data_IF_807513935440
#
_entry.id   IF_807513935440
#
_cell.length_a   1.000
_cell.length_b   1.000
_cell.length_c   1.000
_cell.angle_alpha   90.00
_cell.angle_beta   90.00
_cell.angle_gamma   90.00
#
_symmetry.space_group_name_H-M   'P 1'
#
loop_
_entity.id
_entity.type
_entity.pdbx_description
1 polymer ?
#
# COMPACT_ATOMS: atom_id res chain seq x y z
N UNK A 1 -28.69 37.10 -15.98
CA UNK A 1 -27.68 36.94 -15.71
C UNK A 1 -27.59 35.17 -15.50
N UNK A 2 -28.20 34.50 -16.93
CA UNK A 2 -28.25 33.24 -16.99
C UNK A 2 -27.16 32.64 -18.24
N UNK A 3 -26.54 33.27 -19.04
CA UNK A 3 -25.60 32.73 -19.62
C UNK A 3 -24.00 32.40 -19.42
N UNK A 4 -23.53 33.31 -18.33
CA UNK A 4 -22.01 33.52 -18.64
C UNK A 4 -21.68 31.89 -17.49
N UNK A 5 -23.01 31.80 -16.80
CA UNK A 5 -22.38 29.88 -15.69
C UNK A 5 -22.22 28.92 -17.10
N UNK A 6 -22.62 28.68 -17.70
CA UNK A 6 -22.21 27.95 -19.13
C UNK A 6 -21.21 28.07 -19.21
N UNK A 7 -20.40 28.45 -19.76
CA UNK A 7 -18.60 28.14 -19.79
C UNK A 7 -18.31 28.16 -18.79
N UNK A 8 -17.92 28.48 -17.78
CA UNK A 8 -17.41 28.29 -16.53
C UNK A 8 -17.88 26.63 -15.62
N UNK A 9 -18.80 26.27 -15.94
CA UNK A 9 -19.18 25.59 -15.38
C UNK A 9 -18.61 24.37 -16.54
N UNK A 10 -18.60 24.84 -17.77
CA UNK A 10 -17.75 23.76 -19.22
C UNK A 10 -16.10 23.29 -18.46
N UNK A 11 -16.05 24.58 -18.27
CA UNK A 11 -14.27 24.83 -17.85
C UNK A 11 -14.01 24.09 -16.59
N UNK A 12 -14.77 24.42 -16.04
CA UNK A 12 -14.40 23.63 -14.54
C UNK A 12 -14.68 21.90 -14.57
N UNK A 13 -15.19 21.46 -15.45
CA UNK A 13 -15.31 20.17 -15.31
C UNK A 13 -14.76 19.33 -16.27
N UNK A 14 -13.93 20.25 -17.61
CA UNK A 14 -12.98 19.59 -18.12
C UNK A 14 -11.36 19.94 -17.64
N UNK A 15 -11.58 20.78 -16.80
CA UNK A 15 -10.38 21.27 -15.66
C UNK A 15 -9.86 20.27 -14.55
N UNK A 16 -11.44 19.79 -14.08
CA UNK A 16 -11.31 18.55 -13.21
C UNK A 16 -10.89 17.12 -13.54
N UNK A 17 -11.44 17.31 -15.21
CA UNK A 17 -11.37 15.63 -15.55
C UNK A 17 -9.85 15.64 -15.88
N UNK A 18 -8.93 16.93 -16.79
CA UNK A 18 -7.78 17.01 -16.92
C UNK A 18 -6.92 16.60 -15.66
N UNK A 19 -7.34 17.60 -14.35
CA UNK A 19 -6.48 16.70 -13.58
C UNK A 19 -6.49 15.56 -12.78
N UNK A 20 -7.68 15.16 -12.66
CA UNK A 20 -7.80 13.84 -12.14
C UNK A 20 -6.93 13.10 -12.90
N UNK A 21 -6.91 12.81 -14.20
CA UNK A 21 -6.31 12.07 -15.60
C UNK A 21 -4.96 12.14 -15.06
N UNK A 22 -4.64 13.40 -14.99
CA UNK A 22 -3.07 13.75 -14.76
C UNK A 22 -2.77 13.43 -13.44
N UNK A 23 -3.40 13.12 -12.85
CA UNK A 23 -2.94 12.73 -11.24
C UNK A 23 -2.90 11.56 -11.51
N UNK A 24 -4.00 10.22 -12.04
CA UNK A 24 -3.66 9.31 -12.22
C UNK A 24 -2.34 9.10 -12.81
N UNK A 25 -2.24 9.19 -13.84
CA UNK A 25 -0.97 9.16 -14.96
C UNK A 25 0.45 9.39 -13.86
N UNK A 26 0.70 10.74 -12.83
CA UNK A 26 2.00 10.56 -12.08
C UNK A 26 1.83 9.52 -10.97
N UNK A 27 0.91 9.46 -10.50
CA UNK A 27 0.56 8.31 -9.64
C UNK A 27 1.09 6.63 -9.85
N UNK A 28 0.51 6.61 -11.28
CA UNK A 28 1.01 5.47 -11.97
C UNK A 28 3.03 5.41 -12.07
N UNK A 29 3.02 6.69 -12.53
CA UNK A 29 4.61 6.62 -13.44
C UNK A 29 5.49 6.39 -11.96
N UNK A 30 5.37 6.89 -10.42
CA UNK A 30 5.57 6.95 -9.65
C UNK A 30 5.89 5.51 -8.96
N UNK A 31 4.54 5.32 -9.21
CA UNK A 31 4.05 3.75 -8.90
C UNK A 31 5.25 2.50 -9.81
N UNK A 32 5.19 2.71 -10.90
CA UNK A 32 5.57 1.77 -11.89
C UNK A 32 7.82 1.92 -11.78
N UNK A 33 8.03 3.24 -10.96
CA UNK A 33 9.26 3.30 -10.72
C UNK A 33 9.72 3.01 -9.41
N UNK A 34 8.76 2.80 -8.64
CA UNK A 34 8.98 2.52 -7.19
C UNK A 34 8.97 0.97 -7.25
N UNK A 35 8.16 0.02 -7.72
CA UNK A 35 7.95 -1.27 -7.96
C UNK A 35 9.80 -1.71 -9.07
N UNK A 36 9.86 -1.11 -9.37
CA UNK A 36 11.29 -1.47 -10.52
C UNK A 36 12.50 -1.06 -9.36
N UNK A 37 12.42 0.19 -8.32
CA UNK A 37 13.46 0.37 -7.91
C UNK A 37 13.66 -0.49 -6.61
N UNK A 38 12.77 -0.21 -5.87
CA UNK A 38 12.64 -0.99 -4.39
C UNK A 38 11.57 -2.32 -4.78
N UNK A 39 12.00 -3.36 -4.80
CA UNK A 39 11.20 -4.83 -5.22
C UNK A 39 11.35 -5.16 -3.81
N UNK A 40 9.88 -6.16 -3.29
CA UNK A 40 9.21 -6.65 -2.28
C UNK A 40 10.74 -7.00 -1.42
N UNK A 41 10.71 -6.22 0.15
CA UNK A 41 11.70 -6.58 0.87
C UNK A 41 11.22 -7.93 1.59
N UNK A 42 12.37 -8.75 1.44
CA UNK A 42 11.87 -10.20 2.14
C UNK A 42 12.64 -10.23 3.51
N UNK A 43 12.33 -10.89 5.09
CA UNK A 43 12.72 -10.76 5.86
C UNK A 43 12.78 -11.98 6.53
N UNK A 44 13.86 -12.48 6.65
CA UNK A 44 13.62 -13.89 7.92
C UNK A 44 12.70 -14.11 9.01
N UNK A 45 12.32 -14.57 9.40
CA UNK A 45 11.15 -14.60 9.94
C UNK A 45 11.65 -16.35 10.95
N UNK A 46 10.94 -16.61 12.39
CA UNK A 46 10.97 -17.63 13.14
C UNK A 46 10.05 -18.70 12.13
N UNK A 47 10.84 -20.08 12.17
CA UNK A 47 9.48 -21.32 11.75
C UNK A 47 8.33 -20.99 12.66
N UNK A 48 7.43 -21.06 11.86
CA UNK A 48 5.81 -20.87 12.27
C UNK A 48 5.44 -19.96 12.52
N UNK A 49 6.35 -18.39 12.36
CA UNK A 49 5.74 -17.22 12.94
C UNK A 49 4.21 -16.76 12.10
N UNK A 50 3.90 -17.24 10.57
CA UNK A 50 2.83 -17.16 10.39
C UNK A 50 1.54 -17.41 11.57
N UNK A 51 1.69 -18.98 12.31
CA UNK A 51 0.97 -19.43 12.95
C UNK A 51 1.11 -19.29 14.92
N UNK A 52 1.89 -18.11 14.73
CA UNK A 52 2.15 -17.47 16.31
C UNK A 52 0.74 -16.93 16.81
N UNK A 53 0.21 -16.85 17.93
CA UNK A 53 -1.07 -16.66 18.49
C UNK A 53 -0.62 -15.17 18.46
N UNK A 54 0.76 -14.31 18.41
CA UNK A 54 1.05 -13.01 18.93
C UNK A 54 0.91 -12.41 17.62
N UNK A 55 1.33 -13.26 16.15
CA UNK A 55 1.43 -12.55 15.01
C UNK A 55 -0.01 -12.45 14.59
N UNK A 56 -0.78 -13.95 14.84
CA UNK A 56 -2.79 -12.97 15.25
C UNK A 56 -3.30 -12.51 15.64
N UNK A 57 -2.95 -12.51 17.09
CA UNK A 57 -3.02 -10.54 17.78
C UNK A 57 -2.27 -9.56 17.35
N UNK A 58 -1.41 -9.21 16.59
CA UNK A 58 -1.04 -8.43 16.10
C UNK A 58 -1.54 -7.84 14.68
N UNK A 59 -1.72 -8.46 13.73
CA UNK A 59 -2.57 -8.55 12.85
C UNK A 59 -4.24 -8.12 13.20
N UNK A 60 -4.46 -8.24 13.64
CA UNK A 60 -5.79 -7.89 14.20
C UNK A 60 -5.95 -6.32 14.78
N UNK A 61 -5.14 -6.46 15.51
CA UNK A 61 -4.74 -4.92 16.59
C UNK A 61 -4.51 -4.11 15.30
N UNK A 62 -3.62 -4.61 14.06
CA UNK A 62 -3.10 -3.47 13.09
C UNK A 62 -3.70 -3.29 11.93
N UNK A 63 -5.26 -4.28 11.86
CA UNK A 63 -6.52 -4.32 10.90
C UNK A 63 -6.26 -4.54 9.59
N UNK A 64 -4.95 -5.64 10.26
CA UNK A 64 -4.59 -6.58 8.81
C UNK A 64 -5.63 -7.76 8.50
N UNK A 65 -6.14 -7.94 7.56
CA UNK A 65 -6.94 -8.94 7.40
C UNK A 65 -6.47 -10.51 6.73
N UNK A 66 -7.19 -11.21 6.92
CA UNK A 66 -6.40 -12.61 6.39
C UNK A 66 -7.11 -12.80 4.67
N UNK A 67 -6.64 -12.18 3.40
CA UNK A 67 -6.71 -12.69 2.46
C UNK A 67 -6.71 -13.98 1.27
N UNK A 68 -5.83 -14.30 1.35
CA UNK A 68 -4.90 -15.95 0.96
C UNK A 68 -4.72 -16.37 2.11
N UNK A 69 -4.00 -18.03 1.54
CA UNK A 69 -3.62 -18.53 2.80
C UNK A 69 -2.29 -17.84 3.62
N UNK A 70 -1.25 -17.33 2.74
CA UNK A 70 -0.20 -17.03 3.29
C UNK A 70 -0.03 -15.22 2.97
N UNK A 71 -1.32 -14.96 2.79
CA UNK A 71 -1.85 -13.18 2.80
C UNK A 71 -2.27 -12.40 3.54
N UNK A 72 -1.90 -10.97 4.42
CA UNK A 72 -2.20 -10.65 5.26
C UNK A 72 -2.79 -8.65 4.66
N UNK A 73 -3.95 -8.52 4.25
CA UNK A 73 -3.81 -7.67 3.53
C UNK A 73 -4.61 -6.20 4.42
N UNK A 74 -4.25 -5.26 4.45
CA UNK A 74 -4.63 -3.64 5.61
C UNK A 74 -5.01 -2.54 4.37
N UNK A 75 -6.34 -2.38 4.42
CA UNK A 75 -6.60 -1.13 3.01
C UNK A 75 -6.92 -1.78 1.80
N UNK A 76 -8.74 -1.02 1.86
CA UNK A 76 -9.27 -1.76 0.76
C UNK A 76 -9.79 -0.55 0.22
N UNK A 77 -9.41 -0.27 -0.69
CA UNK A 77 -10.34 0.73 -2.04
C UNK A 77 -9.83 0.91 -3.45
N UNK A 78 -10.63 1.47 -4.52
CA UNK A 78 -9.83 1.50 -5.74
C UNK A 78 -9.43 2.84 -5.31
N UNK A 79 -8.15 3.36 -6.11
CA UNK A 79 -7.25 3.76 -6.24
C UNK A 79 -6.62 4.04 -4.99
N UNK A 80 -7.09 3.90 -4.08
CA UNK A 80 -6.01 3.28 -2.82
C UNK A 80 -4.78 2.23 -2.67
N UNK A 81 -3.36 2.60 -1.89
CA UNK A 81 -2.80 1.79 -1.48
C UNK A 81 -3.39 0.93 -0.13
N UNK A 82 -3.12 -0.68 -0.71
CA UNK A 82 -3.14 -1.42 0.71
C UNK A 82 -1.58 -1.87 0.90
N UNK A 83 -1.39 -2.18 1.80
CA UNK A 83 -0.40 -3.77 2.88
C UNK A 83 -0.64 -4.60 2.90
N UNK A 84 0.33 -5.60 2.25
CA UNK A 84 -0.11 -7.25 1.94
C UNK A 84 1.59 -7.39 2.66
N UNK A 85 1.58 -8.46 3.34
CA UNK A 85 1.95 -9.21 4.19
C UNK A 85 2.32 -10.74 3.81
N UNK A 86 3.05 -11.25 3.41
CA UNK A 86 3.35 -12.47 2.63
C UNK A 86 4.16 -13.51 3.53
N UNK A 87 3.87 -14.80 3.54
CA UNK A 87 4.73 -15.93 4.14
C UNK A 87 5.11 -16.59 2.90
N UNK A 88 6.55 -16.80 3.39
CA UNK A 88 7.01 -17.47 2.34
C UNK A 88 7.85 -18.89 3.41
N UNK A 89 7.39 -19.88 3.94
CA UNK A 89 8.53 -20.56 4.55
C UNK A 89 8.72 -19.66 5.93
N UNK A 90 9.90 -19.59 5.77
CA UNK A 90 10.57 -18.91 7.30
C UNK A 90 10.96 -17.37 6.39
N UNK A 91 10.46 -16.75 5.52
CA UNK A 91 10.34 -15.51 5.03
C UNK A 91 9.34 -14.89 5.18
N UNK A 92 9.19 -13.82 5.42
CA UNK A 92 8.33 -12.92 5.49
C UNK A 92 8.37 -11.57 4.29
N UNK A 93 7.30 -11.31 2.96
CA UNK A 93 7.45 -10.42 2.49
C UNK A 93 6.70 -9.28 2.78
N UNK A 94 7.11 -7.89 2.82
CA UNK A 94 6.16 -7.02 3.26
C UNK A 94 5.95 -5.62 2.37
N UNK A 95 5.00 -5.70 1.43
CA UNK A 95 5.11 -4.79 0.19
C UNK A 95 3.71 -3.52 0.02
N UNK A 96 4.00 -2.43 -0.22
CA UNK A 96 2.91 -1.40 -0.50
C UNK A 96 1.97 -1.98 -1.55
N UNK A 97 0.80 -1.87 -2.02
CA UNK A 97 0.04 -2.26 -3.58
C UNK A 97 -0.63 -1.21 -4.09
N UNK A 98 -0.49 -0.75 -5.00
CA UNK A 98 -1.41 0.85 -5.48
C UNK A 98 -2.02 -0.14 -6.39
N UNK A 99 -3.50 -0.17 -6.25
CA UNK A 99 -4.66 -0.50 -7.10
C UNK A 99 -5.07 0.72 -8.35
N UNK A 100 -4.70 0.34 -9.29
CA UNK A 100 -5.17 0.93 -10.27
C UNK A 100 -6.56 0.34 -10.83
N UNK A 101 -7.50 0.87 -11.80
CA UNK A 101 -8.31 0.02 -12.21
C UNK A 101 -8.22 -1.29 -12.97
N UNK A 102 -7.24 -1.32 -13.78
CA UNK A 102 -6.44 -1.98 -14.32
C UNK A 102 -5.38 -2.93 -13.86
N UNK A 103 -4.67 -2.10 -13.30
CA UNK A 103 -3.19 -3.17 -12.42
C UNK A 103 -2.80 -3.25 -11.04
N UNK A 104 -2.08 -3.88 -10.78
CA UNK A 104 -1.98 -3.58 -9.21
C UNK A 104 0.04 -3.79 -9.61
N UNK A 105 0.76 -2.57 -8.61
CA UNK A 105 1.95 -2.06 -8.51
C UNK A 105 2.30 -2.42 -6.85
N UNK A 106 3.18 -3.15 -6.52
CA UNK A 106 4.07 -3.68 -5.95
C UNK A 106 5.14 -3.17 -5.33
N UNK A 107 5.62 -2.98 -4.33
CA UNK A 107 7.29 -1.86 -3.91
C UNK A 107 7.49 -2.45 -2.34
N UNK A 108 8.15 -2.47 -1.93
CA UNK A 108 8.66 -2.60 -1.11
C UNK A 108 8.01 -1.39 0.27
N UNK A 109 7.72 -1.58 1.36
CA UNK A 109 7.24 -0.96 2.19
C UNK A 109 8.27 0.27 2.94
N UNK A 110 9.02 0.11 2.33
CA UNK A 110 10.05 1.13 3.36
C UNK A 110 10.61 2.11 1.72
N UNK A 111 10.16 1.79 0.72
CA UNK A 111 10.35 2.41 -0.88
C UNK A 111 9.78 4.09 -0.22
N UNK A 112 10.76 5.18 -0.83
CA UNK A 112 10.84 6.39 -0.86
C UNK A 112 9.85 7.38 -1.80
N UNK A 113 8.55 6.52 -1.85
CA UNK A 113 7.14 7.24 -2.20
C UNK A 113 7.05 8.56 -1.79
N UNK A 114 6.54 9.24 -2.01
CA UNK A 114 5.86 10.69 -0.97
C UNK A 114 5.16 10.50 -1.16
N UNK A 115 4.10 9.81 -1.63
CA UNK A 115 2.20 9.50 -1.35
C UNK A 115 2.38 8.46 0.28
N UNK A 116 1.66 9.35 1.14
CA UNK A 116 1.39 8.33 1.96
C UNK A 116 2.36 7.95 3.10
N UNK A 117 3.77 9.36 2.81
CA UNK A 117 4.68 8.55 3.80
C UNK A 117 4.95 8.97 5.51
N UNK A 118 3.78 9.31 5.69
CA UNK A 118 3.77 9.38 7.52
C UNK A 118 3.03 8.16 7.57
N UNK A 119 2.16 7.62 7.33
CA UNK A 119 1.78 6.60 7.18
C UNK A 119 2.17 5.05 7.11
N UNK A 120 2.76 5.71 5.99
CA UNK A 120 4.09 4.30 6.31
C UNK A 120 5.00 4.48 6.81
N UNK A 121 5.19 5.22 7.61
CA UNK A 121 6.62 5.41 8.55
C UNK A 121 5.59 4.36 10.40
N UNK A 122 4.50 5.03 10.00
CA UNK A 122 3.82 4.09 11.33
C UNK A 122 3.80 3.09 10.92
N UNK A 123 3.49 2.16 9.91
CA UNK A 123 3.39 0.96 9.74
C UNK A 123 4.97 0.39 10.04
N UNK A 124 5.87 1.07 9.11
CA UNK A 124 7.31 0.02 9.78
C UNK A 124 7.62 0.29 11.22
N UNK A 125 7.26 1.25 11.66
CA UNK A 125 7.08 1.32 13.44
C UNK A 125 6.38 0.06 13.83
N UNK A 126 5.90 0.03 13.47
CA UNK A 126 4.43 -1.63 14.45
C UNK A 126 5.28 -3.08 13.51
N UNK A 127 5.34 -2.86 12.39
CA UNK A 127 6.54 -4.07 12.13
C UNK A 127 7.77 -4.23 12.52
N UNK A 128 8.51 -3.12 13.38
CA UNK A 128 9.51 -3.02 13.42
C UNK A 128 9.48 -3.71 14.86
N UNK A 129 8.32 -3.35 15.65
CA UNK A 129 8.09 -3.86 16.87
C UNK A 129 7.64 -5.38 17.15
N UNK A 130 7.55 -5.97 15.75
CA UNK A 130 7.22 -7.42 15.52
C UNK A 130 8.22 -8.17 15.10
N UNK A 131 8.95 -7.73 14.88
CA UNK A 131 10.46 -7.98 14.00
C UNK A 131 11.14 -8.16 15.46
N UNK A 132 11.27 -7.21 16.06
CA UNK A 132 12.31 -7.07 17.91
C UNK A 132 11.47 -8.06 18.30
N UNK A 133 10.67 -7.96 18.63
CA UNK A 133 10.08 -9.54 19.28
C UNK A 133 9.95 -10.96 18.69
N UNK A 134 10.06 -11.25 17.49
CA UNK A 134 10.47 -12.29 17.28
C UNK A 134 12.12 -12.78 16.79
N UNK A 135 12.87 -11.21 16.93
CA UNK A 135 14.63 -11.57 17.48
C UNK A 135 15.27 -11.86 18.89
N UNK A 136 13.98 -11.60 19.77
CA UNK A 136 14.62 -12.04 20.92
C UNK A 136 14.32 -13.32 21.45
#
# INVERSE_FOLDING_TARGET
>A
MQGDLLPIAIGSIVGGLFGGILSIVILWVMSNKAQRTYPALSIPVPNGARYSPYFELWAQLNKYRRTEENCYTKGCGLLTSSTEIRFHGNEMEIVEVVNFLFAKRRFAINAPVMFGKPVRRHKIKQINKLLEHWQC
#
